data_IF_089202593863
#
_entry.id   IF_089202593863
#
_cell.length_a   1.000
_cell.length_b   1.000
_cell.length_c   1.000
_cell.angle_alpha   90.00
_cell.angle_beta   90.00
_cell.angle_gamma   90.00
#
_symmetry.space_group_name_H-M   'P 1'
#
loop_
_entity.id
_entity.type
_entity.pdbx_description
1 polymer ?
#
# COMPACT_ATOMS: atom_id res chain seq x y z
N UNK A 1 9.75 -0.38 -37.55
CA UNK A 1 9.08 0.08 -35.96
C UNK A 1 8.30 -0.77 -35.17
N UNK A 2 9.36 -1.41 -33.98
CA UNK A 2 8.30 -2.71 -33.31
C UNK A 2 7.46 -1.57 -32.43
N UNK A 3 6.08 -1.92 -32.60
CA UNK A 3 5.03 -1.33 -32.36
C UNK A 3 5.41 -1.94 -30.54
N UNK A 4 5.40 -0.59 -29.37
CA UNK A 4 5.89 -0.38 -28.37
C UNK A 4 4.88 -1.05 -27.60
N UNK A 5 4.68 -2.34 -27.01
CA UNK A 5 3.97 -2.93 -25.83
C UNK A 5 3.80 -1.88 -25.62
N UNK A 6 1.86 -1.65 -24.98
CA UNK A 6 0.90 -0.98 -23.90
C UNK A 6 2.57 -1.48 -22.92
N UNK A 7 2.88 -0.04 -21.93
CA UNK A 7 2.73 -0.14 -20.67
C UNK A 7 2.13 0.85 -20.24
N UNK A 8 2.87 1.03 -18.38
CA UNK A 8 1.85 1.64 -17.71
C UNK A 8 2.42 3.13 -17.31
N UNK A 9 1.82 4.11 -17.40
CA UNK A 9 2.22 5.28 -17.21
C UNK A 9 2.81 5.97 -19.13
N UNK A 10 2.54 5.50 -19.82
CA UNK A 10 3.28 5.95 -21.27
C UNK A 10 2.39 7.14 -21.54
N UNK A 11 3.10 8.20 -22.15
CA UNK A 11 2.74 9.55 -22.91
C UNK A 11 1.98 10.01 -22.29
N UNK A 12 1.17 11.19 -22.55
CA UNK A 12 0.29 12.26 -21.86
C UNK A 12 -1.04 10.99 -20.82
N UNK A 13 -1.49 10.01 -21.69
CA UNK A 13 -2.54 9.22 -20.52
C UNK A 13 -1.37 8.65 -19.23
N UNK A 14 -0.06 8.49 -19.46
CA UNK A 14 0.50 8.23 -18.19
C UNK A 14 0.12 9.44 -17.09
N UNK A 15 0.61 10.58 -17.59
CA UNK A 15 0.96 11.43 -16.77
C UNK A 15 -0.83 12.17 -16.16
N UNK A 16 -1.94 11.99 -16.91
CA UNK A 16 -3.18 11.95 -16.86
C UNK A 16 -3.39 11.05 -15.55
N UNK A 17 -3.27 9.94 -15.71
CA UNK A 17 -3.63 8.69 -14.89
C UNK A 17 -3.10 9.06 -13.58
N UNK A 18 -1.82 9.63 -13.42
CA UNK A 18 -1.29 9.66 -12.09
C UNK A 18 -1.68 10.41 -11.11
N UNK A 19 -2.30 11.63 -11.61
CA UNK A 19 -2.91 12.90 -11.27
C UNK A 19 -4.67 12.04 -10.64
N UNK A 20 -5.28 11.40 -11.48
CA UNK A 20 -6.93 11.29 -11.43
C UNK A 20 -6.24 10.24 -10.17
N UNK A 21 -5.65 9.24 -10.40
CA UNK A 21 -5.44 8.19 -9.33
C UNK A 21 -5.13 8.88 -7.54
N UNK A 22 -4.24 10.17 -7.96
CA UNK A 22 -3.45 11.09 -6.75
C UNK A 22 -4.88 11.17 -5.98
N UNK A 23 -5.92 12.08 -7.22
CA UNK A 23 -7.04 12.70 -6.53
C UNK A 23 -7.74 11.57 -5.73
N UNK A 24 -8.42 10.53 -6.91
CA UNK A 24 -8.81 9.56 -6.17
C UNK A 24 -8.62 8.40 -5.00
N UNK A 25 -7.39 8.62 -5.02
CA UNK A 25 -7.00 8.28 -3.23
C UNK A 25 -7.46 8.84 -2.46
N UNK A 26 -6.98 9.94 -2.78
CA UNK A 26 -6.86 11.26 -1.63
C UNK A 26 -8.07 11.77 -1.31
N UNK A 27 -9.71 12.00 -2.24
CA UNK A 27 -10.75 11.88 -1.53
C UNK A 27 -11.15 10.42 -1.22
N UNK A 28 -11.07 9.45 -1.15
CA UNK A 28 -11.27 8.15 -0.61
C UNK A 28 -10.82 7.83 0.61
N UNK A 29 -9.41 8.32 0.81
CA UNK A 29 -9.25 8.64 2.22
C UNK A 29 -9.60 9.31 2.97
N UNK A 30 -10.13 10.85 2.51
CA UNK A 30 -11.08 11.95 3.14
C UNK A 30 -12.09 11.19 3.62
N UNK A 31 -12.86 10.70 2.56
CA UNK A 31 -14.18 10.07 2.74
C UNK A 31 -14.04 9.03 3.80
N UNK A 32 -13.54 8.21 3.60
CA UNK A 32 -13.41 6.77 4.49
C UNK A 32 -13.08 7.30 6.05
N UNK A 33 -12.22 8.54 6.12
CA UNK A 33 -11.91 9.13 7.53
C UNK A 33 -13.54 9.83 8.18
N UNK A 34 -14.00 10.80 7.28
CA UNK A 34 -15.13 11.30 7.96
C UNK A 34 -16.06 10.23 8.13
N UNK A 35 -16.22 9.20 7.33
CA UNK A 35 -17.26 8.12 7.41
C UNK A 35 -17.08 7.69 9.11
N UNK A 36 -15.80 7.30 8.98
CA UNK A 36 -15.37 6.51 10.74
C UNK A 36 -15.66 7.76 11.48
N UNK A 37 -15.01 9.08 11.47
CA UNK A 37 -15.45 10.11 12.27
C UNK A 37 -17.07 10.37 12.49
N UNK A 38 -18.10 10.37 11.95
CA UNK A 38 -19.22 11.44 12.10
C UNK A 38 -19.90 9.93 11.86
N UNK A 39 -19.90 9.07 10.87
CA UNK A 39 -21.01 7.95 10.83
C UNK A 39 -20.56 6.94 12.22
N UNK A 40 -19.07 5.99 11.72
CA UNK A 40 -19.51 4.92 12.68
C UNK A 40 -18.74 5.45 14.43
N UNK A 41 -18.75 6.42 14.42
CA UNK A 41 -17.66 7.23 15.31
C UNK A 41 -16.80 6.24 16.19
N UNK A 42 -15.87 5.25 15.45
CA UNK A 42 -14.72 4.69 15.69
C UNK A 42 -13.58 5.35 15.71
N UNK A 43 -13.47 6.39 15.23
CA UNK A 43 -12.07 7.61 15.06
C UNK A 43 -12.07 8.86 16.03
N UNK A 44 -11.55 8.06 16.84
CA UNK A 44 -10.99 9.16 18.27
C UNK A 44 -9.60 10.37 17.86
N UNK A 45 -8.99 9.76 16.39
CA UNK A 45 -7.69 10.63 16.41
C UNK A 45 -8.08 12.30 16.06
N UNK A 46 -6.69 13.01 16.46
CA UNK A 46 -7.23 14.66 16.31
C UNK A 46 -7.03 14.68 14.76
N UNK A 47 -7.52 15.87 14.17
CA UNK A 47 -7.73 16.20 12.43
C UNK A 47 -5.85 15.88 11.98
N UNK A 48 -5.36 16.51 12.80
CA UNK A 48 -3.77 16.59 12.49
C UNK A 48 -2.90 15.49 11.98
N UNK A 49 -3.47 14.08 13.33
CA UNK A 49 -2.47 13.18 13.37
C UNK A 49 -3.32 12.38 11.51
N UNK A 50 -4.82 12.16 11.51
CA UNK A 50 -5.04 11.99 10.25
C UNK A 50 -3.88 12.64 8.88
N UNK A 51 -3.99 13.75 9.11
CA UNK A 51 -3.44 14.56 7.45
C UNK A 51 -2.20 14.18 7.53
N UNK A 52 -1.24 13.91 8.57
CA UNK A 52 -0.03 12.95 8.75
C UNK A 52 -0.31 11.43 8.14
N UNK A 53 -1.18 11.10 8.60
CA UNK A 53 -1.59 9.38 8.32
C UNK A 53 -1.84 9.31 6.64
N UNK A 54 -2.72 10.55 6.04
CA UNK A 54 -2.94 10.93 4.35
C UNK A 54 -1.43 11.08 4.03
N UNK A 55 -0.50 11.97 4.33
CA UNK A 55 0.12 12.47 4.06
C UNK A 55 1.45 10.54 3.76
N UNK A 56 1.38 10.33 4.59
CA UNK A 56 2.47 9.10 4.97
C UNK A 56 1.72 8.14 3.73
N UNK A 57 0.64 8.07 3.68
CA UNK A 57 0.11 6.61 2.69
C UNK A 57 0.05 7.07 1.46
N UNK A 58 0.14 8.94 1.09
CA UNK A 58 0.54 9.03 -0.66
C UNK A 58 1.90 8.85 -0.73
N UNK A 59 2.65 9.66 0.04
CA UNK A 59 3.92 8.94 0.20
C UNK A 59 4.71 7.31 -0.59
N UNK A 60 3.87 6.75 0.83
CA UNK A 60 4.48 5.79 0.48
C UNK A 60 4.00 4.45 -0.84
N UNK A 61 2.69 5.35 -1.21
CA UNK A 61 1.66 4.66 -2.27
C UNK A 61 2.44 5.24 -3.82
N UNK A 62 3.25 6.43 -3.79
CA UNK A 62 3.66 6.54 -4.68
C UNK A 62 4.96 6.41 -4.92
N UNK A 63 5.92 5.70 -3.29
CA UNK A 63 7.15 5.36 -4.19
C UNK A 63 6.98 3.50 -4.21
N UNK A 64 5.73 3.36 -3.90
CA UNK A 64 5.42 1.84 -4.07
C UNK A 64 5.00 1.78 -5.79
N UNK A 65 4.45 2.56 -6.02
CA UNK A 65 4.21 2.48 -7.74
C UNK A 65 5.49 2.61 -8.47
N UNK A 66 6.52 3.58 -8.53
CA UNK A 66 7.70 3.10 -8.94
C UNK A 66 8.56 1.55 -8.85
N UNK A 67 8.45 1.79 -7.61
CA UNK A 67 8.93 -0.36 -7.73
C UNK A 67 7.89 -0.99 -8.08
N UNK A 68 6.90 -0.97 -8.24
CA UNK A 68 6.22 -1.87 -9.74
C UNK A 68 6.36 -1.40 -10.62
N UNK A 69 6.63 -0.04 -11.43
CA UNK A 69 6.93 0.80 -12.65
C UNK A 69 8.17 -0.59 -13.15
N UNK A 70 8.81 -0.49 -12.22
CA UNK A 70 9.99 -1.05 -12.56
C UNK A 70 10.90 -2.34 -12.66
N UNK A 71 9.79 -3.00 -12.05
CA UNK A 71 9.69 -4.95 -12.01
C UNK A 71 8.56 -5.13 -13.09
N UNK A 72 7.48 -4.11 -13.28
CA UNK A 72 6.47 -4.02 -15.06
C UNK A 72 7.57 -4.38 -16.08
N UNK A 73 8.33 -3.54 -16.32
CA UNK A 73 9.56 -2.96 -17.12
C UNK A 73 10.80 -4.62 -17.26
N UNK A 74 10.99 -4.59 -16.38
CA UNK A 74 11.77 -5.98 -15.95
C UNK A 74 11.34 -7.35 -16.44
N UNK A 75 9.36 -7.54 -16.12
CA UNK A 75 9.07 -8.67 -16.18
C UNK A 75 8.61 -8.46 -17.65
N UNK A 76 8.58 -7.69 -18.72
CA UNK A 76 8.29 -6.87 -19.86
C UNK A 76 9.28 -7.33 -20.81
N UNK A 77 10.64 -7.16 -20.45
CA UNK A 77 11.89 -7.35 -21.07
C UNK A 77 11.88 -8.91 -21.14
N UNK A 78 12.02 -9.59 -20.21
CA UNK A 78 11.58 -11.20 -19.88
C UNK A 78 10.70 -12.04 -20.89
N UNK A 79 10.05 -11.37 -20.92
CA UNK A 79 9.05 -11.59 -21.76
C UNK A 79 8.88 -11.53 -22.77
N UNK A 80 9.64 -10.48 -23.56
CA UNK A 80 9.90 -9.85 -25.12
C UNK A 80 10.12 -11.00 -26.12
N UNK A 81 9.69 -12.69 -26.08
CA UNK A 81 9.27 -13.60 -26.79
C UNK A 81 8.33 -14.29 -27.07
N UNK A 82 7.78 -14.02 -26.12
CA UNK A 82 6.44 -14.57 -26.14
C UNK A 82 5.31 -13.48 -26.78
N UNK A 83 4.29 -14.10 -27.81
CA UNK A 83 3.30 -13.34 -28.15
C UNK A 83 1.91 -14.18 -28.10
N UNK A 84 1.09 -13.07 -27.95
CA UNK A 84 -0.03 -13.51 -27.93
C UNK A 84 -0.91 -13.14 -29.17
N UNK A 85 -1.56 -13.58 -30.17
CA UNK A 85 -1.98 -13.62 -31.57
C UNK A 85 -0.89 -12.57 -32.12
N UNK A 86 -0.07 -12.91 -31.84
CA UNK A 86 1.34 -12.27 -32.89
C UNK A 86 2.00 -10.86 -32.49
N UNK A 87 0.75 -10.57 -30.93
CA UNK A 87 1.59 -9.21 -30.16
C UNK A 87 1.84 -9.61 -28.90
N UNK A 88 3.39 -8.75 -28.52
CA UNK A 88 4.00 -9.17 -27.12
C UNK A 88 2.75 -9.07 -26.15
N UNK A 89 3.34 -9.43 -24.93
CA UNK A 89 2.32 -9.21 -23.52
C UNK A 89 2.89 -8.27 -23.24
N UNK A 90 1.99 -7.63 -22.80
CA UNK A 90 1.58 -6.01 -22.56
C UNK A 90 2.11 -5.91 -20.96
N UNK A 91 2.84 -4.40 -21.28
CA UNK A 91 3.34 -3.86 -20.01
C UNK A 91 2.35 -3.84 -18.65
N UNK A 92 1.03 -3.16 -19.46
CA UNK A 92 -0.05 -2.67 -18.41
C UNK A 92 -0.59 -4.49 -17.87
N UNK A 93 -0.69 -5.59 -18.36
CA UNK A 93 -0.91 -6.55 -17.43
C UNK A 93 -0.26 -7.03 -16.21
N UNK A 94 0.92 -6.98 -16.74
CA UNK A 94 2.41 -7.21 -15.69
C UNK A 94 1.88 -6.99 -14.52
N UNK A 95 1.91 -4.93 -14.26
CA UNK A 95 1.32 -3.87 -13.28
C UNK A 95 -0.27 -4.24 -12.62
N UNK A 96 -1.02 -4.59 -13.37
CA UNK A 96 -2.12 -5.77 -13.06
C UNK A 96 -1.96 -6.58 -11.95
N UNK A 97 -0.38 -7.67 -12.34
CA UNK A 97 -0.06 -8.85 -11.93
C UNK A 97 0.37 -8.58 -10.41
N UNK A 98 1.39 -7.62 -10.73
CA UNK A 98 2.16 -7.59 -9.44
C UNK A 98 1.08 -6.74 -8.16
N UNK A 99 0.24 -5.84 -8.55
CA UNK A 99 -0.64 -5.51 -8.11
C UNK A 99 -1.45 -6.32 -7.18
N UNK A 100 -1.97 -7.32 -7.83
CA UNK A 100 -2.72 -8.44 -7.34
C UNK A 100 -1.86 -9.32 -6.48
N UNK A 101 -0.79 -9.56 -6.65
CA UNK A 101 0.02 -10.23 -5.49
C UNK A 101 0.40 -9.28 -4.35
N UNK A 102 0.79 -8.19 -4.52
CA UNK A 102 1.00 -7.67 -3.83
C UNK A 102 -0.64 -7.82 -2.57
N UNK A 103 -1.70 -7.60 -3.20
CA UNK A 103 -3.02 -7.57 -1.65
C UNK A 103 -2.43 -9.05 -1.20
N UNK A 104 -2.31 -9.97 -1.73
CA UNK A 104 -1.84 -11.36 -1.17
C UNK A 104 -0.90 -11.97 -0.05
N UNK A 105 0.59 -10.74 -0.73
CA UNK A 105 1.55 -10.86 -0.27
C UNK A 105 2.15 -9.89 0.08
N UNK A 106 2.26 -8.80 -0.57
CA UNK A 106 3.24 -7.15 0.09
C UNK A 106 2.25 -6.66 0.84
N UNK A 107 1.35 -6.92 1.06
CA UNK A 107 0.38 -5.78 1.85
C UNK A 107 0.58 -6.56 3.05
N UNK A 108 -0.23 -8.31 2.93
CA UNK A 108 0.26 -8.79 4.34
C UNK A 108 1.55 -8.48 5.29
N UNK A 109 2.62 -8.66 4.47
CA UNK A 109 4.14 -8.69 4.69
C UNK A 109 4.55 -7.15 4.91
N UNK A 110 4.21 -6.06 4.51
CA UNK A 110 4.21 -4.97 5.07
C UNK A 110 3.32 -4.39 6.37
N UNK A 111 2.26 -5.17 6.85
CA UNK A 111 1.72 -5.30 7.98
C UNK A 111 2.52 -5.83 8.78
N UNK A 112 2.80 -7.27 8.29
CA UNK A 112 4.13 -8.11 9.76
C UNK A 112 4.98 -7.02 9.76
N UNK A 113 5.76 -6.38 9.10
CA UNK A 113 7.15 -6.07 9.10
C UNK A 113 6.14 -4.85 10.10
N UNK A 114 5.29 -3.84 9.77
CA UNK A 114 4.80 -2.85 10.71
C UNK A 114 4.76 -3.29 12.62
N UNK A 115 4.13 -4.07 12.15
CA UNK A 115 3.86 -4.77 13.91
C UNK A 115 4.92 -5.06 14.06
N UNK A 116 5.71 -5.62 13.95
CA UNK A 116 7.02 -6.62 14.41
C UNK A 116 7.99 -4.73 14.85
N UNK A 117 7.99 -3.94 13.85
CA UNK A 117 8.72 -2.71 14.47
C UNK A 117 7.99 -1.63 15.32
N UNK A 118 6.50 -2.07 15.50
CA UNK A 118 5.87 -1.92 17.16
C UNK A 118 6.72 -2.24 18.38
N UNK A 119 6.46 -3.58 18.04
CA UNK A 119 6.63 -4.55 19.22
C UNK A 119 8.01 -3.82 19.85
N UNK A 120 8.73 -3.95 18.53
CA UNK A 120 10.43 -3.74 18.71
C UNK A 120 10.83 -2.19 19.92
N UNK A 121 9.60 -1.33 19.51
CA UNK A 121 9.24 0.26 20.05
C UNK A 121 9.33 -0.33 21.62
N UNK A 122 8.35 -0.88 21.62
CA UNK A 122 7.66 -1.19 23.06
C UNK A 122 8.56 -1.99 23.70
N UNK A 123 9.84 -2.83 23.42
CA UNK A 123 10.70 -3.49 24.05
C UNK A 123 11.34 -2.38 24.35
N UNK A 124 12.47 -1.16 23.35
CA UNK A 124 12.98 -0.65 23.43
C UNK A 124 12.71 0.49 24.74
N UNK A 125 11.05 1.40 24.52
CA UNK A 125 11.00 1.96 25.79
C UNK A 125 10.70 2.07 26.73
N UNK A 126 10.94 0.44 27.38
CA UNK A 126 10.95 -0.37 28.40
C UNK A 126 12.52 0.06 29.32
N UNK A 127 13.49 0.19 27.89
CA UNK A 127 14.90 -0.22 28.12
C UNK A 127 15.34 1.32 28.82
N UNK A 128 14.65 2.21 27.53
CA UNK A 128 14.86 3.41 27.79
C UNK A 128 14.59 4.20 29.10
N UNK A 129 15.69 4.59 30.06
CA UNK A 129 15.45 5.77 31.43
C UNK A 129 14.97 6.72 31.35
N UNK A 130 16.34 7.28 30.58
CA UNK A 130 16.69 8.49 30.42
C UNK A 130 15.48 9.23 29.46
N UNK A 131 15.43 10.35 30.04
CA UNK A 131 14.30 11.16 29.10
C UNK A 131 15.20 11.75 28.00
N UNK A 132 14.71 11.49 26.75
CA UNK A 132 15.59 11.89 25.50
C UNK A 132 14.46 11.79 24.24
N UNK A 133 14.80 12.90 22.80
CA UNK A 133 14.64 12.43 22.23
C UNK A 133 13.67 11.31 21.20
N UNK A 134 14.67 10.63 21.64
CA UNK A 134 15.01 9.27 20.58
C UNK A 134 13.75 8.19 21.68
N UNK A 135 13.58 8.71 22.80
CA UNK A 135 12.47 7.95 24.03
C UNK A 135 11.27 8.42 23.66
N UNK A 136 10.97 9.68 23.54
CA UNK A 136 9.89 10.12 22.94
C UNK A 136 9.50 9.89 21.71
N UNK A 137 10.31 9.94 21.05
CA UNK A 137 9.62 9.46 19.47
C UNK A 137 9.75 7.79 19.76
N UNK A 138 9.63 6.83 20.17
CA UNK A 138 9.64 5.62 20.67
C UNK A 138 8.72 5.44 20.77
N UNK A 139 8.31 5.75 22.27
CA UNK A 139 7.00 6.23 22.68
C UNK A 139 5.87 6.66 22.15
N UNK A 140 5.88 7.32 21.09
CA UNK A 140 5.07 8.04 20.22
C UNK A 140 4.39 6.84 19.09
N UNK A 141 6.22 5.91 19.01
CA UNK A 141 5.52 5.03 17.84
C UNK A 141 4.49 3.71 18.75
N UNK A 142 4.94 3.67 19.84
CA UNK A 142 4.02 2.70 20.68
C UNK A 142 2.57 3.16 21.19
N UNK A 143 2.25 4.03 20.89
CA UNK A 143 0.75 4.79 21.89
C UNK A 143 0.54 4.93 19.98
N UNK A 144 0.86 6.39 19.14
CA UNK A 144 0.21 5.95 17.80
C UNK A 144 0.66 5.54 16.62
N UNK A 145 1.63 4.66 17.29
CA UNK A 145 1.74 3.59 15.43
C UNK A 145 0.65 2.66 14.83
N UNK A 146 0.75 2.79 13.57
CA UNK A 146 -0.76 2.16 13.07
C UNK A 146 0.16 0.88 13.41
N UNK A 147 -0.67 -0.04 13.88
CA UNK A 147 -0.45 -1.45 14.05
C UNK A 147 0.00 -1.30 15.29
N UNK A 148 0.24 -0.84 16.76
CA UNK A 148 0.54 -1.06 17.72
C UNK A 148 -0.52 -1.88 18.82
N UNK A 149 -0.22 -2.85 19.44
CA UNK A 149 -1.06 -3.77 20.21
C UNK A 149 -1.64 -2.90 21.57
N UNK A 150 -0.67 -1.39 21.47
CA UNK A 150 -1.28 -0.33 22.69
C UNK A 150 -2.24 0.74 22.24
N UNK A 151 -2.80 0.81 20.53
CA UNK A 151 -3.79 1.60 19.98
C UNK A 151 -4.91 0.91 20.71
N UNK A 152 -4.76 1.44 21.96
CA UNK A 152 -6.44 1.11 22.97
C UNK A 152 -7.36 2.16 22.44
N UNK A 153 -8.82 1.71 22.38
CA UNK A 153 -9.80 2.12 22.38
C UNK A 153 -9.91 3.37 23.38
N UNK A 154 -9.95 2.91 24.68
CA UNK A 154 -10.43 3.41 25.82
C UNK A 154 -9.75 5.31 26.23
N UNK A 155 -9.05 5.13 25.24
CA UNK A 155 -8.13 7.07 25.24
C UNK A 155 -8.27 7.64 23.72
N UNK A 156 -9.92 8.65 24.74
CA UNK A 156 -10.15 9.52 23.76
C UNK A 156 -9.31 10.69 23.63
N UNK A 157 -8.64 11.06 22.46
CA UNK A 157 -7.82 11.52 21.88
C UNK A 157 -8.02 13.14 21.46
N UNK A 158 -9.55 13.00 21.51
CA UNK A 158 -10.48 14.05 20.77
C UNK A 158 -9.88 15.50 21.87
N UNK A 159 -9.30 15.55 22.74
CA UNK A 159 -9.30 16.89 23.69
C UNK A 159 -7.77 16.91 24.44
N UNK A 160 -7.20 15.59 24.79
CA UNK A 160 -6.08 15.36 25.01
C UNK A 160 -5.15 14.67 24.40
N UNK A 161 -4.22 15.10 23.56
CA UNK A 161 -3.46 14.21 22.49
C UNK A 161 -1.53 14.97 22.99
N UNK A 162 -0.54 14.64 23.34
CA UNK A 162 0.30 15.17 23.33
C UNK A 162 0.70 15.51 21.82
N UNK A 163 1.55 16.79 22.05
CA UNK A 163 1.83 17.19 20.48
C UNK A 163 2.26 16.32 19.47
N UNK A 164 1.87 15.51 18.61
CA UNK A 164 2.45 14.98 17.50
C UNK A 164 3.77 15.45 17.27
N UNK A 165 5.28 15.19 17.23
CA UNK A 165 6.28 15.83 16.80
C UNK A 165 6.58 15.17 15.41
N UNK A 166 7.12 16.38 14.57
CA UNK A 166 7.71 15.81 12.90
C UNK A 166 8.48 14.58 12.98
N UNK A 167 9.10 14.38 14.50
CA UNK A 167 9.97 13.24 14.19
C UNK A 167 8.80 11.76 14.07
N UNK A 168 8.39 12.33 14.97
CA UNK A 168 7.20 11.18 14.66
C UNK A 168 6.74 10.44 13.20
N UNK A 169 6.25 11.40 13.19
CA UNK A 169 5.67 11.70 11.50
C UNK A 169 6.74 11.32 10.58
N UNK A 170 7.73 11.91 10.61
CA UNK A 170 9.42 11.20 8.94
C UNK A 170 9.51 9.62 9.79
N UNK A 171 9.51 9.31 11.18
CA UNK A 171 9.87 7.79 11.45
C UNK A 171 8.28 6.80 11.01
N UNK A 172 7.69 7.31 11.33
CA UNK A 172 6.04 6.66 10.43
C UNK A 172 6.30 6.66 8.82
N UNK A 173 6.75 7.81 8.37
CA UNK A 173 6.84 7.88 6.76
C UNK A 173 7.62 7.20 6.53
N UNK A 174 8.65 6.96 6.83
CA UNK A 174 9.86 6.40 6.68
C UNK A 174 9.60 4.59 6.53
N UNK A 175 9.43 4.01 7.41
CA UNK A 175 9.07 3.11 8.59
C UNK A 175 7.70 2.63 7.34
N UNK A 176 6.87 3.16 6.99
CA UNK A 176 5.60 2.63 6.47
C UNK A 176 6.28 2.82 4.55
N UNK A 177 6.53 3.12 4.20
CA UNK A 177 7.01 3.97 3.09
C UNK A 177 8.36 2.15 2.64
N UNK A 178 9.49 1.91 3.58
CA UNK A 178 10.14 0.80 3.31
C UNK A 178 9.18 -0.51 3.62
N UNK A 179 8.42 -0.23 4.16
CA UNK A 179 7.55 -1.95 4.57
C UNK A 179 6.71 -2.35 3.17
N UNK A 180 6.18 -0.86 2.69
CA UNK A 180 5.17 -1.26 1.12
C UNK A 180 6.48 -1.32 -0.17
N UNK A 181 7.50 -0.90 0.13
CA UNK A 181 8.28 -0.82 -1.04
C UNK A 181 8.93 -2.26 -1.03
N UNK A 182 9.15 -3.02 0.36
CA UNK A 182 9.60 -4.48 0.52
C UNK A 182 8.57 -5.27 -0.25
N UNK A 183 7.22 -5.46 0.25
CA UNK A 183 5.93 -5.47 -0.26
C UNK A 183 5.69 -6.05 -2.02
N UNK A 184 6.02 -4.66 -1.94
CA UNK A 184 6.14 -4.74 -3.72
C UNK A 184 7.49 -4.87 -4.09
N UNK A 185 8.26 -5.31 -3.93
CA UNK A 185 9.66 -5.73 -4.03
C UNK A 185 9.17 -6.94 -4.45
N UNK A 186 8.75 -7.57 -3.64
CA UNK A 186 8.42 -9.30 -3.20
C UNK A 186 7.54 -9.63 -4.65
N UNK A 187 6.32 -8.67 -4.14
CA UNK A 187 5.40 -8.84 -5.18
C UNK A 187 5.92 -9.39 -7.13
N UNK A 188 6.53 -8.05 -7.30
CA UNK A 188 7.86 -7.74 -8.55
C UNK A 188 8.43 -9.06 -8.31
N UNK A 189 9.23 -9.41 -7.45
CA UNK A 189 10.19 -10.74 -7.44
C UNK A 189 9.04 -11.82 -7.83
N UNK A 190 8.75 -12.27 -7.41
CA UNK A 190 7.48 -13.07 -7.07
C UNK A 190 6.69 -13.26 -8.75
N UNK A 191 6.56 -11.83 -9.59
CA UNK A 191 6.15 -12.15 -10.83
C UNK A 191 7.04 -12.46 -11.67
N UNK A 192 8.28 -11.81 -11.89
CA UNK A 192 9.07 -12.00 -12.39
C UNK A 192 9.70 -13.61 -12.73
N UNK A 193 9.87 -13.95 -11.29
CA UNK A 193 10.60 -15.57 -11.22
C UNK A 193 9.70 -16.38 -11.51
N UNK A 194 8.09 -16.31 -10.98
CA UNK A 194 7.69 -17.08 -11.44
C UNK A 194 7.37 -17.20 -12.90
N UNK A 195 7.57 -16.38 -13.80
CA UNK A 195 7.35 -16.05 -15.20
C UNK A 195 8.88 -16.60 -15.77
N UNK A 196 10.08 -16.44 -15.02
CA UNK A 196 11.33 -17.31 -15.64
C UNK A 196 11.26 -18.20 -15.41
N UNK A 197 10.55 -18.94 -14.20
CA UNK A 197 11.13 -20.67 -14.07
C UNK A 197 9.68 -21.25 -14.87
N UNK A 198 8.65 -20.86 -15.29
CA UNK A 198 7.23 -21.02 -16.05
C UNK A 198 7.04 -19.79 -16.97
N UNK A 199 7.93 -19.92 -18.22
CA UNK A 199 7.86 -19.19 -19.67
C UNK A 199 6.73 -19.54 -20.36
N UNK A 200 5.74 -19.70 -19.67
CA UNK A 200 4.27 -20.32 -20.86
C UNK A 200 2.95 -19.40 -19.95
N UNK A 201 2.35 -18.97 -21.22
CA UNK A 201 1.31 -18.46 -21.09
C UNK A 201 0.52 -19.09 -20.00
N UNK A 202 0.16 -20.23 -19.84
CA UNK A 202 -0.40 -20.90 -18.61
C UNK A 202 0.05 -20.64 -17.54
N UNK A 203 0.81 -19.85 -17.39
CA UNK A 203 1.78 -19.24 -15.94
C UNK A 203 0.12 -18.33 -15.68
N UNK A 204 -0.34 -19.06 -14.03
CA UNK A 204 -1.26 -18.56 -13.24
C UNK A 204 -1.06 -17.00 -12.78
N UNK A 205 0.18 -16.69 -12.75
CA UNK A 205 0.92 -15.58 -12.12
C UNK A 205 0.63 -14.31 -13.89
N UNK A 206 1.29 -14.86 -14.58
CA UNK A 206 1.23 -14.07 -16.05
C UNK A 206 -0.22 -13.87 -16.67
N UNK A 207 -1.44 -14.75 -16.17
CA UNK A 207 -2.59 -14.38 -16.65
C UNK A 207 -3.14 -13.54 -17.08
N UNK A 208 -3.08 -12.74 -16.07
CA UNK A 208 -3.28 -11.44 -15.86
C UNK A 208 -3.06 -10.28 -17.45
N UNK A 209 -1.52 -11.18 -17.66
CA UNK A 209 -1.11 -10.87 -18.66
C UNK A 209 -1.40 -10.62 -20.23
N UNK A 210 -1.66 -11.76 -19.72
CA UNK A 210 -2.26 -12.65 -21.16
C UNK A 210 -3.50 -12.31 -21.63
N UNK A 211 -4.44 -12.16 -20.37
CA UNK A 211 -5.98 -12.06 -20.80
C UNK A 211 -6.06 -10.01 -21.46
N UNK A 212 -5.21 -9.32 -20.93
CA UNK A 212 -5.23 -8.05 -21.33
C UNK A 212 -4.69 -7.76 -22.67
N UNK A 213 -3.95 -8.89 -23.25
CA UNK A 213 -3.07 -8.81 -24.44
C UNK A 213 -4.06 -9.17 -25.25
N UNK A 214 -5.14 -10.14 -24.84
CA UNK A 214 -6.40 -10.41 -25.91
C UNK A 214 -7.37 -9.43 -25.98
N UNK A 215 -7.30 -8.60 -24.84
CA UNK A 215 -8.50 -7.19 -25.31
C UNK A 215 -7.96 -6.57 -26.59
N UNK A 216 -9.20 -6.23 -27.35
CA UNK A 216 -9.14 -5.68 -28.59
C UNK A 216 -9.32 -3.80 -28.33
N UNK A 217 -8.79 -3.46 -27.17
CA UNK A 217 -8.95 -1.76 -26.75
C UNK A 217 -8.11 -1.29 -27.11
N UNK A 218 -7.87 -0.06 -27.13
CA UNK A 218 -7.00 0.65 -27.43
C UNK A 218 -5.60 0.85 -26.14
N UNK A 219 -4.50 1.31 -25.84
CA UNK A 219 -3.65 1.57 -24.99
C UNK A 219 -4.06 2.12 -24.01
N UNK A 220 -4.44 3.36 -24.04
CA UNK A 220 -5.06 4.38 -23.44
C UNK A 220 -5.94 3.92 -22.57
N UNK A 221 -7.73 3.25 -23.36
CA UNK A 221 -8.26 2.41 -22.44
C UNK A 221 -7.84 1.37 -21.57
N UNK A 222 -7.08 0.56 -22.37
CA UNK A 222 -6.90 -0.23 -21.00
C UNK A 222 -6.04 0.17 -19.77
N UNK A 223 -5.01 1.24 -20.00
CA UNK A 223 -4.68 2.25 -19.22
C UNK A 223 -5.54 2.72 -18.20
N UNK A 224 -6.89 3.15 -18.60
CA UNK A 224 -7.53 3.20 -17.92
C UNK A 224 -8.04 2.47 -17.18
N UNK A 225 -9.10 1.34 -17.51
CA UNK A 225 -9.58 -0.05 -17.07
C UNK A 225 -8.56 -0.23 -15.75
N UNK A 226 -7.82 -0.97 -16.45
CA UNK A 226 -6.47 -1.58 -15.56
C UNK A 226 -6.12 -1.31 -14.12
N UNK A 227 -5.56 0.77 -14.41
CA UNK A 227 -4.78 1.27 -13.41
C UNK A 227 -6.07 1.55 -12.41
N UNK A 228 -7.61 2.12 -13.21
CA UNK A 228 -8.48 2.44 -12.19
C UNK A 228 -8.92 1.44 -11.31
N UNK A 229 -9.56 -0.21 -12.59
CA UNK A 229 -9.68 -1.00 -11.16
C UNK A 229 -8.54 -1.97 -10.45
N UNK A 230 -7.49 -2.43 -10.89
CA UNK A 230 -6.92 -2.40 -10.03
C UNK A 230 -5.96 -1.66 -8.88
N UNK A 231 -5.65 -0.27 -8.98
CA UNK A 231 -5.55 0.62 -7.99
C UNK A 231 -6.42 0.76 -6.96
N UNK A 232 -7.78 1.38 -7.99
CA UNK A 232 -8.63 1.49 -6.74
C UNK A 232 -9.08 0.42 -6.09
N UNK A 233 -9.50 -0.44 -6.34
CA UNK A 233 -10.28 -1.61 -6.03
C UNK A 233 -9.43 -2.55 -5.40
N UNK A 234 -7.96 -2.70 -5.28
CA UNK A 234 -6.85 -3.29 -4.28
C UNK A 234 -6.24 -2.53 -3.72
N UNK A 235 -6.45 -1.39 -3.81
CA UNK A 235 -5.83 -0.40 -2.84
C UNK A 235 -7.11 -0.12 -1.45
N UNK A 236 -8.69 -0.57 -1.98
CA UNK A 236 -9.63 -0.55 -1.30
C UNK A 236 -9.74 -2.01 -0.61
N UNK A 237 -9.17 -2.94 -1.42
CA UNK A 237 -8.66 -4.40 -1.15
C UNK A 237 -7.74 -4.57 0.41
N UNK A 238 -6.58 -3.86 -0.01
CA UNK A 238 -5.36 -3.62 0.55
C UNK A 238 -6.06 -3.00 2.12
N UNK A 239 -6.38 -1.65 1.79
CA UNK A 239 -6.61 -0.98 3.19
C UNK A 239 -8.00 -1.48 3.82
N UNK A 240 -8.79 -2.89 3.20
CA UNK A 240 -9.92 -3.43 3.86
C UNK A 240 -9.29 -4.92 4.68
N UNK A 241 -8.17 -5.27 4.37
CA UNK A 241 -6.79 -6.43 4.34
C UNK A 241 -6.72 -5.79 5.50
N UNK A 242 -5.86 -4.67 5.56
CA UNK A 242 -4.94 -3.51 6.64
C UNK A 242 -6.50 -3.64 7.99
N UNK A 243 -7.76 -3.18 7.53
CA UNK A 243 -8.49 -2.90 8.56
C UNK A 243 -8.97 -4.16 9.33
N UNK A 244 -9.05 -5.33 8.79
CA UNK A 244 -9.53 -6.91 8.95
C UNK A 244 -8.68 -7.30 9.76
N UNK A 245 -7.11 -7.16 9.33
CA UNK A 245 -6.00 -7.84 10.14
C UNK A 245 -6.00 -6.77 11.46
N UNK A 246 -6.50 -5.20 11.41
CA UNK A 246 -6.40 -4.54 12.56
C UNK A 246 -8.11 -4.13 13.23
N UNK A 247 -8.80 -5.31 12.99
CA UNK A 247 -10.00 -5.16 13.40
C UNK A 247 -10.04 -5.22 15.03
N UNK A 248 -10.13 -3.74 15.19
CA UNK A 248 -10.41 -3.00 16.46
C UNK A 248 -11.78 -4.48 17.52
N UNK A 249 -10.64 -5.44 17.81
CA UNK A 249 -11.24 -6.39 18.84
C UNK A 249 -11.59 -5.59 20.15
N UNK A 250 -12.67 -4.85 20.33
CA UNK A 250 -13.55 -4.27 21.31
C UNK A 250 -12.79 -6.00 22.64
N UNK A 251 -11.87 -5.51 23.49
CA UNK A 251 -11.48 -6.70 24.86
C UNK A 251 -12.80 -7.02 25.03
N UNK A 252 -13.54 -8.74 24.80
CA UNK A 252 -14.25 -9.21 25.06
C UNK A 252 -14.88 -9.05 26.58
N UNK A 253 -14.40 -8.38 27.54
CA UNK A 253 -14.51 -7.59 28.56
C UNK A 253 -13.95 -6.07 28.81
N UNK A 254 -14.49 -5.37 29.27
CA UNK A 254 -14.37 -4.04 29.09
C UNK A 254 -13.59 -4.30 30.58
N UNK A 255 -12.27 -3.93 30.32
CA UNK A 255 -11.66 -3.63 31.92
C UNK A 255 -12.26 -2.31 32.53
N UNK A 256 -13.40 -2.94 33.24
CA UNK A 256 -13.39 -2.17 34.54
C UNK A 256 -12.36 -1.73 35.59
N UNK A 257 -11.28 -0.60 34.97
CA UNK A 257 -10.63 0.41 35.62
C UNK A 257 -10.66 1.92 35.44
N UNK A 258 -11.43 2.24 36.37
CA UNK A 258 -11.31 4.14 36.70
C UNK A 258 -9.71 3.72 37.50
#
# INVERSE_FOLDING_TARGET
>A
MAELACMVYSGLGGLLMIVLLGLATTVFFISSYYYRRLGAREEKRPPVVFFFDLLKMLVAGSVASLVNYTFTAKVSWAASGITVRGKPLEGIGWYGAISVVDVLVGAPLSIAVGRLINRTCKIVDRHLRTPSPWKDTVHQNTVYGKYSDEHDCSCDYRHTAPPVRWSWWYSQAVTWTCACVLGEMMSGLTVLYSFLLVRSLWNPVAWIAVLISFWNLNCLLKQYIVVTCSRFFLSYARLAVIDYFNQYKEPKHPAVHC
#
